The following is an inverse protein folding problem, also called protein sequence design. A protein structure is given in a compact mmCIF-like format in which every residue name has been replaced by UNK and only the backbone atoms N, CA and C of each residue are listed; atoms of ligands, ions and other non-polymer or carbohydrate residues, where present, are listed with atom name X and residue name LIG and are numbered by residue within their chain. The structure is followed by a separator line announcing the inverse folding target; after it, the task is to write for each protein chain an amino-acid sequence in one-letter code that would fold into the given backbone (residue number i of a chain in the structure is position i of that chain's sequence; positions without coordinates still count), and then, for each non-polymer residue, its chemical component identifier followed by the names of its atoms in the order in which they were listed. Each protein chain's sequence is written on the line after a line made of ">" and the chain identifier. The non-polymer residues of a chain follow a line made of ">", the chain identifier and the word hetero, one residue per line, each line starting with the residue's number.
data_IF_795986917883
#
_entry.id   IF_795986917883
#
_cell.length_a   1.000
_cell.length_b   1.000
_cell.length_c   1.000
_cell.angle_alpha   90.00
_cell.angle_beta   90.00
_cell.angle_gamma   90.00
#
_symmetry.space_group_name_H-M   'P 1'
#
loop_
_entity.id
_entity.type
_entity.pdbx_description
1 polymer ?
#
# COMPACT_ATOMS: atom_id res chain seq x y z
N UNK A 1 7.84 -7.08 -47.26
CA UNK A 1 8.04 -5.89 -46.51
C UNK A 1 7.78 -6.37 -44.71
N UNK A 2 8.28 -6.13 -43.95
CA UNK A 2 8.21 -7.11 -42.41
C UNK A 2 8.19 -5.41 -41.63
N UNK A 3 6.52 -5.33 -41.30
CA UNK A 3 6.29 -4.36 -40.54
C UNK A 3 6.37 -4.82 -38.77
N UNK A 4 7.64 -5.41 -38.47
CA UNK A 4 7.85 -5.38 -37.00
C UNK A 4 7.47 -4.04 -36.16
N UNK A 5 6.05 -3.82 -35.40
CA UNK A 5 5.52 -2.67 -34.90
C UNK A 5 6.00 -3.50 -33.28
N UNK A 6 7.07 -2.78 -32.56
CA UNK A 6 7.47 -3.21 -31.22
C UNK A 6 6.66 -1.57 -30.76
N UNK A 7 5.42 -1.65 -30.47
CA UNK A 7 4.92 -0.51 -29.29
C UNK A 7 5.98 -0.72 -28.21
N UNK A 8 6.71 -0.04 -27.18
CA UNK A 8 6.99 0.16 -26.26
C UNK A 8 6.10 -0.41 -25.70
N UNK A 9 5.98 -1.19 -24.33
CA UNK A 9 4.84 -1.47 -23.25
C UNK A 9 5.28 -0.13 -22.05
N UNK A 10 4.25 0.95 -22.70
CA UNK A 10 4.51 2.00 -21.43
C UNK A 10 4.09 1.57 -20.07
N UNK A 11 5.35 1.27 -19.04
CA UNK A 11 4.87 0.78 -18.16
C UNK A 11 4.15 1.61 -16.79
N UNK A 12 2.73 1.80 -17.14
CA UNK A 12 2.26 2.24 -16.55
C UNK A 12 2.12 1.36 -15.30
N UNK A 13 3.09 2.05 -14.21
CA UNK A 13 3.16 1.51 -12.89
C UNK A 13 2.03 2.04 -12.00
N UNK A 14 1.24 1.42 -11.26
CA UNK A 14 0.00 1.87 -10.55
C UNK A 14 0.68 2.83 -9.46
N UNK A 15 0.08 3.85 -9.06
CA UNK A 15 0.77 4.61 -8.45
C UNK A 15 0.27 3.93 -6.70
N UNK A 16 1.65 3.55 -6.50
CA UNK A 16 2.04 3.11 -5.05
C UNK A 16 2.12 3.98 -4.31
N UNK A 17 1.30 3.80 -2.91
CA UNK A 17 1.80 5.04 -1.86
C UNK A 17 1.55 4.32 -1.10
N UNK A 18 2.69 4.73 -0.22
CA UNK A 18 3.38 3.98 1.24
C UNK A 18 2.34 4.84 2.36
N UNK A 19 2.17 3.44 2.85
CA UNK A 19 0.80 3.65 4.36
C UNK A 19 1.68 3.21 5.03
N UNK A 20 1.54 3.31 6.67
CA UNK A 20 1.66 2.83 7.89
C UNK A 20 0.78 1.70 8.06
N UNK A 21 0.88 0.79 8.88
CA UNK A 21 0.05 -0.33 9.38
C UNK A 21 -0.23 0.03 10.76
N UNK A 22 -1.48 0.67 11.10
CA UNK A 22 -1.87 0.69 12.29
C UNK A 22 -1.57 -0.69 12.90
N UNK A 23 -2.17 -1.79 12.68
CA UNK A 23 -2.37 -2.86 13.24
C UNK A 23 -1.40 -4.09 12.24
N UNK A 24 -1.06 -4.96 12.54
CA UNK A 24 -0.19 -6.25 12.38
C UNK A 24 -1.10 -6.73 11.02
N UNK A 25 -1.07 -7.03 10.10
CA UNK A 25 -1.61 -7.06 8.90
C UNK A 25 -0.42 -7.96 8.21
N UNK A 26 -1.02 -9.50 7.36
CA UNK A 26 -0.46 -9.82 6.57
C UNK A 26 -0.85 -9.46 5.08
N UNK A 27 0.36 -8.76 4.95
CA UNK A 27 0.68 -8.10 2.96
C UNK A 27 1.90 -9.47 2.62
N UNK A 28 1.30 -9.55 1.28
CA UNK A 28 2.23 -10.23 0.22
C UNK A 28 2.43 -11.39 0.97
N UNK A 29 2.03 -12.19 1.38
CA UNK A 29 2.28 -13.43 2.10
C UNK A 29 3.30 -13.20 3.49
N UNK A 30 3.97 -12.19 3.86
CA UNK A 30 4.54 -11.77 4.74
C UNK A 30 3.61 -11.21 5.92
N UNK A 31 3.72 -11.13 7.02
CA UNK A 31 3.16 -11.32 8.22
C UNK A 31 3.82 -9.68 8.88
N UNK A 32 3.28 -8.39 8.67
CA UNK A 32 3.75 -7.53 9.43
C UNK A 32 3.38 -6.59 10.30
N UNK A 33 3.67 -5.95 10.97
CA UNK A 33 3.61 -5.89 12.39
C UNK A 33 3.15 -3.79 12.37
N UNK A 34 2.08 -3.86 13.43
CA UNK A 34 2.02 -2.69 13.36
C UNK A 34 2.99 -1.05 13.34
N UNK A 35 2.82 -0.20 12.89
CA UNK A 35 4.19 0.48 12.51
C UNK A 35 4.68 -0.10 10.92
N UNK A 36 4.82 -1.27 10.19
CA UNK A 36 5.38 -1.13 9.48
C UNK A 36 4.73 -0.57 8.15
N UNK A 37 5.65 -0.04 7.22
CA UNK A 37 5.26 0.64 6.12
C UNK A 37 5.02 -0.55 4.86
N UNK A 38 4.17 -0.17 4.35
CA UNK A 38 3.88 -0.98 2.69
C UNK A 38 3.35 0.38 1.55
N UNK A 39 3.70 -0.94 0.30
CA UNK A 39 3.47 0.25 -0.36
C UNK A 39 2.13 -0.73 -1.54
N UNK A 40 1.11 0.41 -1.33
CA UNK A 40 -0.27 0.22 -1.61
C UNK A 40 -0.52 0.78 -2.60
N UNK A 41 -1.96 0.07 -3.70
CA UNK A 41 -2.71 1.13 -4.18
C UNK A 41 -3.23 2.18 -3.32
N UNK A 42 -3.11 3.69 -4.53
CA UNK A 42 -4.51 3.68 -3.69
C UNK A 42 -6.03 3.49 -3.31
N UNK A 43 -6.42 2.61 -4.52
CA UNK A 43 -7.78 2.05 -3.86
C UNK A 43 -7.47 1.21 -2.40
N UNK A 44 -6.04 -0.03 -2.22
CA UNK A 44 -6.18 -0.56 -1.57
C UNK A 44 -5.85 -0.03 -0.19
N UNK A 45 -5.09 1.24 -0.24
CA UNK A 45 -4.70 2.14 0.98
C UNK A 45 -6.14 2.69 1.42
N UNK A 46 -7.43 2.72 0.37
CA UNK A 46 -8.65 3.53 1.05
C UNK A 46 -9.27 2.29 1.45
N UNK A 47 -9.17 0.79 1.16
CA UNK A 47 -9.93 -0.73 1.97
C UNK A 47 -8.97 -0.52 3.15
N UNK A 48 -8.19 -0.43 3.18
CA UNK A 48 -7.01 -0.79 4.60
C UNK A 48 -7.24 0.23 5.59
N UNK A 49 -7.65 1.53 4.99
CA UNK A 49 -8.53 2.32 5.80
C UNK A 49 -9.51 2.49 6.72
N UNK A 50 -10.45 1.83 5.70
CA UNK A 50 -11.60 1.24 6.31
C UNK A 50 -12.01 0.27 6.96
N UNK A 51 -10.85 -0.64 7.01
CA UNK A 51 -10.66 -1.39 7.64
C UNK A 51 -10.18 -1.16 8.89
N UNK A 52 -9.57 -0.10 9.21
CA UNK A 52 -9.07 0.82 10.19
C UNK A 52 -7.57 -0.69 10.81
N UNK A 53 -6.96 -0.78 9.31
CA UNK A 53 -5.51 -1.42 9.15
C UNK A 53 -4.53 -0.50 8.86
N UNK A 54 -4.22 0.67 8.34
CA UNK A 54 -4.03 1.79 8.18
C UNK A 54 -4.32 3.15 8.67
N UNK A 55 -3.86 4.27 8.77
CA UNK A 55 -4.68 5.30 9.49
C UNK A 55 -5.48 5.42 10.80
N UNK A 56 -4.82 4.06 11.69
CA UNK A 56 -4.48 4.33 13.05
C UNK A 56 -3.76 5.35 13.04
N UNK A 57 -4.11 6.62 13.28
CA UNK A 57 -3.57 8.30 14.28
C UNK A 57 -2.82 7.04 15.35
N UNK A 58 -1.42 7.09 15.00
CA UNK A 58 -0.69 7.38 16.09
C UNK A 58 -1.36 8.67 17.50
N UNK A 59 -2.86 8.12 17.41
CA UNK A 59 -3.33 8.57 18.73
C UNK A 59 -2.25 8.28 19.93
N UNK A 60 -1.54 9.05 19.92
CA UNK A 60 -1.12 9.38 21.89
C UNK A 60 -1.35 8.59 22.39
N UNK A 61 -1.42 7.53 22.94
CA UNK A 61 -1.70 7.09 24.94
C UNK A 61 -0.62 8.26 25.18
N UNK A 62 -1.29 9.55 25.12
CA UNK A 62 -0.51 10.66 25.93
C UNK A 62 -1.20 10.01 27.53
N UNK A 63 -0.29 9.65 28.35
CA UNK A 63 -0.68 9.66 29.79
C UNK A 63 -1.34 10.61 30.44
N UNK A 64 -2.40 10.35 31.38
CA UNK A 64 -3.22 10.91 32.73
C UNK A 64 -3.85 10.43 32.99
#
# INVERSE_FOLDING_TARGET
>A
MTTKKATKAETNKPDLVEVTLAKPHTHGRQRLQAGAKIEVTAQQKAWLEKQGVVGGQQEEVSNG
#
